data_IF_955130055952
#
_entry.id   IF_955130055952
#
_cell.length_a   1.000
_cell.length_b   1.000
_cell.length_c   1.000
_cell.angle_alpha   90.00
_cell.angle_beta   90.00
_cell.angle_gamma   90.00
#
_symmetry.space_group_name_H-M   'P 1'
#
loop_
_entity.id
_entity.type
_entity.pdbx_description
1 polymer ?
#
# COMPACT_ATOMS: atom_id res chain seq x y z
N UNK A 1 -4.09 -72.11 51.35
CA UNK A 1 -4.77 -70.19 51.74
C UNK A 1 -5.36 -69.45 50.29
N UNK A 2 -5.89 -69.31 49.73
CA UNK A 2 -6.18 -68.74 48.72
C UNK A 2 -7.35 -67.78 48.67
N UNK A 3 -7.44 -66.40 48.70
CA UNK A 3 -8.68 -65.36 48.96
C UNK A 3 -9.42 -65.31 48.22
N UNK A 4 -11.15 -65.07 48.77
CA UNK A 4 -12.71 -65.26 48.11
C UNK A 4 -12.72 -64.28 47.34
N UNK A 5 -13.41 -64.77 46.03
CA UNK A 5 -14.33 -64.11 44.81
C UNK A 5 -15.36 -63.19 45.62
N UNK A 6 -14.57 -61.86 45.16
CA UNK A 6 -16.20 -60.60 45.38
C UNK A 6 -17.18 -61.07 43.75
N UNK A 7 -18.31 -60.90 44.10
CA UNK A 7 -19.06 -60.85 43.43
C UNK A 7 -19.86 -59.51 42.66
N UNK A 8 -19.97 -59.38 41.58
CA UNK A 8 -20.53 -58.45 40.38
C UNK A 8 -21.46 -57.94 40.50
N UNK A 9 -22.20 -57.25 40.83
CA UNK A 9 -23.66 -56.72 40.46
C UNK A 9 -23.37 -55.55 39.39
N UNK A 10 -24.10 -56.65 38.38
CA UNK A 10 -24.12 -54.95 36.95
C UNK A 10 -25.66 -53.82 37.36
N UNK A 11 -25.34 -53.01 37.12
CA UNK A 11 -26.93 -52.24 36.87
C UNK A 11 -26.96 -52.03 34.96
N UNK A 12 -28.17 -52.72 35.20
CA UNK A 12 -29.54 -52.20 34.27
C UNK A 12 -29.25 -51.08 33.18
N UNK A 13 -29.44 -51.70 32.15
CA UNK A 13 -29.73 -50.57 30.79
C UNK A 13 -30.62 -49.56 31.13
N UNK A 14 -30.41 -48.21 30.40
CA UNK A 14 -31.57 -47.42 30.40
C UNK A 14 -31.17 -46.62 28.90
N UNK A 15 -32.41 -46.35 28.52
CA UNK A 15 -32.53 -46.24 27.38
C UNK A 15 -31.82 -44.59 26.65
N UNK A 16 -31.99 -44.42 25.25
CA UNK A 16 -31.60 -43.54 24.35
C UNK A 16 -32.21 -41.83 24.67
N UNK A 17 -31.51 -41.02 24.02
CA UNK A 17 -32.71 -39.92 23.60
C UNK A 17 -31.11 -39.13 22.82
N UNK A 18 -31.03 -38.74 21.68
CA UNK A 18 -30.63 -37.78 20.69
C UNK A 18 -30.61 -37.00 20.58
N UNK A 19 -29.32 -35.99 20.48
CA UNK A 19 -29.32 -34.72 19.70
C UNK A 19 -29.47 -33.62 20.74
N UNK A 20 -28.37 -32.94 21.44
CA UNK A 20 -28.27 -31.26 20.78
C UNK A 20 -27.46 -30.45 20.29
N UNK A 21 -27.66 -30.59 18.96
CA UNK A 21 -27.45 -29.01 18.24
C UNK A 21 -27.45 -27.90 18.80
N UNK A 22 -25.49 -27.63 18.96
CA UNK A 22 -25.15 -26.54 19.69
C UNK A 22 -25.76 -25.27 18.59
N UNK A 23 -26.80 -24.49 19.76
CA UNK A 23 -27.05 -23.35 18.78
C UNK A 23 -25.90 -21.95 19.18
N UNK A 24 -25.59 -21.90 18.25
CA UNK A 24 -24.47 -20.76 18.36
C UNK A 24 -25.31 -19.29 18.57
N UNK A 25 -24.68 -19.09 20.18
CA UNK A 25 -25.48 -17.83 20.21
C UNK A 25 -24.93 -16.88 19.81
N UNK A 26 -25.63 -15.88 18.91
CA UNK A 26 -24.75 -14.79 18.21
C UNK A 26 -24.93 -13.70 19.21
N UNK A 27 -23.86 -13.48 19.61
CA UNK A 27 -23.61 -12.04 20.33
C UNK A 27 -24.19 -10.97 19.93
N UNK A 28 -25.29 -10.02 19.85
CA UNK A 28 -25.92 -8.71 19.24
C UNK A 28 -25.15 -8.02 20.37
N UNK A 29 -24.35 -7.64 19.44
CA UNK A 29 -23.36 -6.11 19.79
C UNK A 29 -24.32 -5.01 19.58
N UNK A 30 -24.91 -4.76 20.77
CA UNK A 30 -25.87 -4.22 21.19
C UNK A 30 -24.61 -2.59 21.32
N UNK A 31 -24.39 -1.84 20.76
CA UNK A 31 -23.02 -0.72 20.96
C UNK A 31 -24.11 0.04 21.50
N UNK A 32 -24.17 0.19 22.49
CA UNK A 32 -24.98 1.33 23.29
C UNK A 32 -24.36 2.73 23.70
N UNK A 33 -24.45 3.28 22.27
CA UNK A 33 -24.21 4.79 21.85
C UNK A 33 -24.81 5.69 22.87
N UNK A 34 -25.13 5.60 23.63
CA UNK A 34 -26.11 6.46 24.71
C UNK A 34 -25.35 6.43 25.65
N UNK A 35 -24.83 5.02 25.98
CA UNK A 35 -23.53 5.15 27.14
C UNK A 35 -21.81 5.47 27.02
N UNK A 36 -21.59 5.41 25.57
CA UNK A 36 -20.74 5.70 24.98
C UNK A 36 -20.39 7.55 24.92
N UNK A 37 -21.20 8.21 24.76
CA UNK A 37 -21.39 9.42 24.62
C UNK A 37 -20.95 10.19 25.67
N UNK A 38 -21.15 9.99 27.03
CA UNK A 38 -20.94 10.63 28.02
C UNK A 38 -19.46 10.20 28.22
N UNK A 39 -19.24 9.08 28.10
CA UNK A 39 -17.85 8.52 28.61
C UNK A 39 -16.80 9.44 27.73
N UNK A 40 -17.15 9.62 26.53
CA UNK A 40 -16.63 10.28 25.24
C UNK A 40 -15.96 11.36 25.02
N UNK A 41 -17.30 12.54 26.03
CA UNK A 41 -17.30 13.63 26.57
C UNK A 41 -16.59 14.08 27.46
N UNK A 42 -16.51 13.13 28.65
CA UNK A 42 -15.64 13.31 29.71
C UNK A 42 -14.16 12.86 29.28
N UNK A 43 -13.68 11.78 28.53
CA UNK A 43 -12.52 11.73 27.59
C UNK A 43 -11.75 12.66 26.80
N UNK A 44 -13.00 13.54 26.08
CA UNK A 44 -12.66 14.51 25.60
C UNK A 44 -11.83 15.63 26.10
N UNK A 45 -12.31 15.96 27.63
CA UNK A 45 -12.48 16.88 27.87
C UNK A 45 -10.73 16.79 28.40
N UNK A 46 -10.21 15.63 29.08
CA UNK A 46 -8.90 15.70 28.81
C UNK A 46 -8.52 15.36 28.00
N UNK A 47 -8.61 15.08 26.80
CA UNK A 47 -7.68 14.83 25.58
C UNK A 47 -7.30 16.34 24.74
N UNK A 48 -8.85 17.01 25.20
CA UNK A 48 -8.10 18.41 25.10
C UNK A 48 -6.79 19.17 25.73
N UNK A 49 -6.84 19.00 26.91
CA UNK A 49 -4.99 19.09 27.35
C UNK A 49 -4.04 18.74 26.77
N UNK A 50 -4.20 17.29 25.62
CA UNK A 50 -3.34 17.02 25.46
C UNK A 50 -2.81 17.01 23.99
N UNK A 51 -3.93 18.10 23.40
CA UNK A 51 -4.56 18.23 22.03
C UNK A 51 -3.09 18.46 20.92
N UNK A 52 -2.10 19.05 21.56
CA UNK A 52 -0.86 19.50 20.53
C UNK A 52 0.19 17.62 20.04
N UNK A 53 0.19 17.19 21.61
CA UNK A 53 0.79 15.68 21.22
C UNK A 53 -0.33 14.84 20.49
N UNK A 54 -2.09 14.83 20.55
CA UNK A 54 -2.76 14.07 20.45
C UNK A 54 -1.92 14.65 18.37
N UNK A 55 -2.05 15.96 18.04
CA UNK A 55 -2.16 16.34 16.77
C UNK A 55 -0.61 16.01 16.61
N UNK A 56 0.30 15.42 16.87
CA UNK A 56 1.53 15.50 16.21
C UNK A 56 1.34 13.73 15.93
N UNK A 57 0.98 13.12 17.08
CA UNK A 57 0.75 11.62 17.16
C UNK A 57 -0.50 10.97 15.90
N UNK A 58 -0.83 12.11 15.52
CA UNK A 58 -2.17 11.86 13.92
C UNK A 58 -0.99 12.08 13.07
N UNK A 59 -0.33 13.24 13.12
CA UNK A 59 0.22 13.66 11.66
C UNK A 59 1.64 11.98 11.48
N UNK A 60 2.31 12.06 12.85
CA UNK A 60 3.18 10.46 12.56
C UNK A 60 2.17 9.43 11.89
N UNK A 61 0.81 9.18 12.42
CA UNK A 61 0.32 7.88 11.68
C UNK A 61 -0.01 8.34 10.73
N UNK A 62 -0.73 9.57 9.95
CA UNK A 62 -0.41 9.35 8.75
C UNK A 62 0.33 9.41 7.68
N UNK A 63 1.76 9.72 8.07
CA UNK A 63 3.02 9.75 7.58
C UNK A 63 3.24 8.31 7.36
N UNK A 64 3.33 7.46 8.51
CA UNK A 64 3.14 6.06 8.41
C UNK A 64 2.38 5.00 7.55
N UNK A 65 0.80 5.96 7.31
CA UNK A 65 0.05 5.26 6.68
C UNK A 65 0.27 5.41 4.92
N UNK A 66 0.90 6.38 4.41
CA UNK A 66 1.21 7.17 3.58
C UNK A 66 2.62 6.39 3.39
N UNK A 67 3.75 6.43 3.78
CA UNK A 67 4.87 5.17 3.44
C UNK A 67 4.82 3.83 3.04
N UNK A 68 3.49 3.40 3.90
CA UNK A 68 2.75 2.07 3.98
C UNK A 68 2.29 2.17 2.29
N UNK A 69 1.43 2.76 2.22
CA UNK A 69 0.54 2.90 0.66
C UNK A 69 1.71 3.12 -0.39
N UNK A 70 2.86 4.19 -0.33
CA UNK A 70 3.66 3.93 -1.31
C UNK A 70 4.49 2.74 -1.30
N UNK A 71 4.79 1.79 -0.16
CA UNK A 71 5.71 0.47 -0.67
C UNK A 71 4.30 -0.63 -1.35
N UNK A 72 2.93 -0.26 -1.23
CA UNK A 72 2.48 -1.09 -2.16
C UNK A 72 2.17 -0.66 -3.37
N UNK A 73 2.82 0.54 -3.98
CA UNK A 73 3.13 1.11 -5.13
C UNK A 73 4.56 0.72 -5.80
N UNK A 74 5.29 0.74 -4.96
CA UNK A 74 6.62 0.63 -5.11
C UNK A 74 7.40 -1.25 -5.54
N UNK A 75 6.05 -2.38 -4.90
CA UNK A 75 6.53 -3.36 -4.95
C UNK A 75 5.49 -4.27 -6.08
N UNK A 76 4.46 -3.46 -6.37
CA UNK A 76 4.13 -3.55 -7.56
C UNK A 76 5.13 -3.60 -8.83
N UNK A 77 5.61 -4.60 -9.52
CA UNK A 77 6.58 -4.33 -10.56
C UNK A 77 5.51 -4.04 -11.66
N UNK A 78 6.32 -2.85 -12.36
CA UNK A 78 5.69 -2.38 -13.50
C UNK A 78 4.97 -2.82 -14.48
N UNK A 79 4.08 -2.95 -14.36
CA UNK A 79 3.01 -3.86 -15.52
C UNK A 79 4.13 -3.46 -16.81
N UNK A 80 3.97 -4.14 -18.13
CA UNK A 80 4.75 -3.97 -19.10
C UNK A 80 3.69 -2.77 -19.78
N UNK A 81 2.88 -2.46 -19.95
CA UNK A 81 1.65 -1.46 -20.11
C UNK A 81 2.01 -0.14 -19.48
N UNK A 82 2.82 0.31 -18.14
CA UNK A 82 2.94 1.26 -17.36
C UNK A 82 4.32 1.78 -17.99
N UNK A 83 5.40 0.81 -18.42
CA UNK A 83 6.60 1.72 -18.80
C UNK A 83 6.28 2.32 -20.46
N UNK A 84 5.35 1.48 -20.92
CA UNK A 84 4.59 2.56 -22.44
C UNK A 84 3.90 3.53 -22.14
N UNK A 85 3.47 3.91 -21.38
CA UNK A 85 3.15 4.95 -20.88
C UNK A 85 4.18 5.78 -20.21
N UNK A 86 5.40 5.88 -19.38
CA UNK A 86 5.85 6.46 -19.09
C UNK A 86 7.20 6.51 -20.45
N UNK A 87 7.30 5.81 -21.08
CA UNK A 87 7.96 6.04 -22.51
C UNK A 87 7.35 7.38 -23.14
N UNK A 88 5.54 7.40 -23.32
CA UNK A 88 5.46 8.42 -23.50
C UNK A 88 4.98 9.75 -23.46
N UNK A 89 4.86 10.13 -21.39
CA UNK A 89 5.21 10.69 -20.85
C UNK A 89 6.80 11.55 -21.03
N UNK A 90 8.10 10.58 -20.83
CA UNK A 90 8.97 11.10 -21.56
C UNK A 90 8.99 11.59 -22.50
N UNK A 91 9.05 12.93 -22.74
CA UNK A 91 8.85 14.07 -24.16
C UNK A 91 10.47 13.79 -24.59
N UNK A 92 10.69 12.90 -25.02
CA UNK A 92 12.09 12.25 -25.87
C UNK A 92 11.77 12.59 -27.18
N UNK A 93 12.35 14.65 -27.31
CA UNK A 93 12.74 14.76 -28.54
C UNK A 93 12.71 13.97 -29.98
N UNK A 94 11.30 13.86 -30.32
CA UNK A 94 11.55 13.28 -31.47
C UNK A 94 12.31 13.96 -32.61
N UNK A 95 13.81 13.56 -32.50
CA UNK A 95 14.39 14.35 -34.00
C UNK A 95 13.98 14.22 -35.34
N UNK A 96 13.61 15.14 -35.94
CA UNK A 96 13.16 14.88 -37.00
C UNK A 96 14.10 14.57 -38.11
N UNK A 97 13.81 13.46 -38.90
CA UNK A 97 14.78 13.40 -39.90
C UNK A 97 14.70 14.47 -41.23
N UNK A 98 14.31 15.07 -41.55
CA UNK A 98 14.47 16.47 -42.38
C UNK A 98 15.28 17.33 -42.06
N UNK A 99 15.44 17.55 -41.09
CA UNK A 99 16.57 18.35 -40.35
C UNK A 99 17.40 18.09 -40.20
N UNK A 100 17.75 16.47 -39.88
CA UNK A 100 19.18 15.85 -39.65
C UNK A 100 19.83 15.47 -41.30
N UNK A 101 18.56 15.51 -42.59
CA UNK A 101 19.10 15.56 -44.02
C UNK A 101 19.54 17.06 -44.60
N UNK A 102 18.47 18.25 -43.71
CA UNK A 102 19.48 19.32 -44.13
C UNK A 102 20.77 20.27 -43.52
N UNK A 103 20.74 19.36 -42.51
CA UNK A 103 21.89 19.51 -41.58
C UNK A 103 23.24 19.45 -42.37
N UNK A 104 23.32 17.91 -42.81
CA UNK A 104 23.78 16.90 -43.52
C UNK A 104 24.38 17.64 -45.10
N UNK A 105 23.41 18.28 -45.31
CA UNK A 105 23.96 19.06 -46.64
C UNK A 105 24.60 20.14 -46.60
N UNK A 106 23.86 20.95 -45.69
CA UNK A 106 24.92 21.88 -45.14
C UNK A 106 25.96 21.83 -44.69
N UNK A 107 26.52 21.25 -43.97
CA UNK A 107 27.82 21.09 -43.47
C UNK A 107 28.72 20.41 -44.90
N UNK A 108 27.99 19.82 -45.95
CA UNK A 108 28.76 18.82 -46.37
C UNK A 108 29.12 20.30 -48.23
N UNK A 109 27.86 21.40 -48.16
CA UNK A 109 28.48 22.40 -49.02
C UNK A 109 29.28 23.61 -48.65
N UNK A 110 28.78 23.83 -47.37
CA UNK A 110 29.62 25.01 -46.56
C UNK A 110 30.90 24.96 -46.19
N UNK A 111 31.97 25.14 -45.93
CA UNK A 111 32.97 24.96 -45.35
C UNK A 111 32.96 26.00 -43.93
N UNK A 112 32.09 26.63 -44.14
CA UNK A 112 31.84 27.68 -42.61
C UNK A 112 30.80 27.07 -41.87
N UNK A 113 29.74 26.56 -42.62
CA UNK A 113 28.67 26.27 -41.57
C UNK A 113 29.68 24.84 -40.72
N UNK A 114 30.24 24.20 -41.46
CA UNK A 114 31.12 22.90 -40.99
C UNK A 114 32.47 23.40 -39.91
N UNK A 115 32.96 24.61 -39.91
CA UNK A 115 34.10 25.27 -38.90
C UNK A 115 32.76 25.36 -37.87
N UNK A 116 31.68 25.99 -37.58
CA UNK A 116 30.48 26.80 -36.75
C UNK A 116 30.29 24.76 -36.12
N UNK A 117 29.89 24.33 -36.58
CA UNK A 117 29.95 22.65 -35.97
C UNK A 117 30.54 22.57 -35.02
N UNK A 118 32.41 22.42 -35.86
CA UNK A 118 33.27 21.81 -35.32
C UNK A 118 33.45 22.60 -33.95
N UNK A 119 32.93 23.89 -33.82
CA UNK A 119 33.72 24.86 -32.82
C UNK A 119 32.62 24.56 -32.07
N UNK A 120 31.28 24.39 -32.74
CA UNK A 120 30.00 24.05 -31.44
C UNK A 120 30.46 22.50 -30.56
N UNK A 121 30.76 21.54 -31.24
CA UNK A 121 31.09 20.44 -31.06
C UNK A 121 32.05 20.14 -29.58
N UNK A 122 33.45 21.10 -30.56
CA UNK A 122 34.61 21.14 -29.49
C UNK A 122 33.83 22.05 -28.03
N UNK A 123 32.79 22.93 -28.19
CA UNK A 123 33.00 24.36 -26.97
C UNK A 123 31.13 24.09 -26.78
N UNK A 124 30.13 22.95 -26.74
CA UNK A 124 28.56 23.24 -26.88
C UNK A 124 27.96 24.42 -25.50
N UNK A 125 28.75 24.55 -24.43
CA UNK A 125 28.17 25.35 -23.45
C UNK A 125 29.25 27.03 -23.21
N UNK A 126 29.87 27.78 -24.43
CA UNK A 126 29.90 28.45 -23.99
C UNK A 126 29.33 29.71 -24.89
N UNK A 127 28.65 30.20 -24.80
CA UNK A 127 28.17 31.58 -25.24
C UNK A 127 28.78 32.70 -24.66
#
# INVERSE_FOLDING_TARGET
>A
MNPPKTDTPQPKPEAHEPGQVGVDKKKNLDLDLKNLLPKLKKLGQKLTAHLPFIVIMFVLLVYLLVVWQIRGLVTAEPAPEDESLALTSSNIPKIDKDAILQIQSLEQNSPQVRALFNEARNNPFNE
#
